data_IF_199889574272
#
_entry.id   IF_199889574272
#
_cell.length_a   1.000
_cell.length_b   1.000
_cell.length_c   1.000
_cell.angle_alpha   90.00
_cell.angle_beta   90.00
_cell.angle_gamma   90.00
#
_symmetry.space_group_name_H-M   'P 1'
#
loop_
_entity.id
_entity.type
_entity.pdbx_description
1 polymer ?
#
# COMPACT_ATOMS: atom_id res chain seq x y z
N UNK A 1 -0.40 15.89 -17.22
CA UNK A 1 -0.30 15.08 -16.29
C UNK A 1 -0.21 13.39 -16.16
N UNK A 2 1.05 13.06 -15.60
CA UNK A 2 1.36 11.45 -15.80
C UNK A 2 0.65 10.85 -15.14
N UNK A 3 0.16 9.40 -15.53
CA UNK A 3 -0.66 8.33 -14.51
C UNK A 3 0.21 8.07 -13.40
N UNK A 4 1.75 8.21 -13.78
CA UNK A 4 2.71 7.89 -12.32
C UNK A 4 2.16 9.30 -11.35
N UNK A 5 2.18 10.07 -11.84
CA UNK A 5 1.74 11.37 -10.91
C UNK A 5 1.14 10.98 -9.76
N UNK A 6 -0.45 10.76 -10.29
CA UNK A 6 -1.32 9.98 -9.22
C UNK A 6 -0.48 9.14 -8.22
N UNK A 7 -0.40 8.15 -8.68
CA UNK A 7 0.21 6.74 -7.99
C UNK A 7 1.74 7.74 -6.99
N UNK A 8 2.38 8.63 -7.61
CA UNK A 8 3.27 9.22 -6.45
C UNK A 8 2.30 10.48 -5.00
N UNK A 9 1.51 10.60 -5.73
CA UNK A 9 0.73 11.34 -4.53
C UNK A 9 -0.17 10.61 -3.65
N UNK A 10 -0.63 9.66 -4.36
CA UNK A 10 -0.51 8.21 -3.31
C UNK A 10 -0.17 7.96 -2.25
N UNK A 11 1.41 7.82 -2.61
CA UNK A 11 2.34 7.14 -2.10
C UNK A 11 2.60 8.42 -0.88
N UNK A 12 2.63 9.50 -1.10
CA UNK A 12 3.13 10.38 0.07
C UNK A 12 1.87 10.57 1.25
N UNK A 13 0.40 9.88 0.83
CA UNK A 13 -0.10 9.70 1.54
C UNK A 13 0.40 8.52 2.59
N UNK A 14 0.22 7.35 1.94
CA UNK A 14 1.01 5.94 2.17
C UNK A 14 2.24 6.07 3.32
N UNK A 15 3.38 6.70 2.67
CA UNK A 15 4.23 6.81 3.63
C UNK A 15 4.07 8.02 4.92
N UNK A 16 2.76 8.97 5.01
CA UNK A 16 3.02 9.57 6.51
C UNK A 16 2.47 8.67 7.32
N UNK A 17 1.34 7.78 6.76
CA UNK A 17 0.78 6.31 7.76
C UNK A 17 1.97 5.28 8.13
N UNK A 18 3.09 5.43 7.35
CA UNK A 18 3.82 4.72 7.54
C UNK A 18 5.01 5.23 8.46
N UNK A 19 5.26 6.44 8.47
CA UNK A 19 5.93 7.39 9.62
C UNK A 19 5.31 7.24 10.79
N UNK A 20 4.02 7.18 10.98
CA UNK A 20 2.92 7.36 11.76
C UNK A 20 2.94 5.83 12.23
N UNK A 21 3.06 4.28 11.69
CA UNK A 21 3.42 3.08 12.07
C UNK A 21 4.36 3.11 12.76
N UNK A 22 5.64 3.91 11.97
CA UNK A 22 7.19 3.53 13.02
C UNK A 22 7.17 4.41 14.59
N UNK A 23 6.57 5.17 14.46
CA UNK A 23 6.43 6.42 15.48
C UNK A 23 5.50 5.13 16.99
N UNK A 24 4.47 4.76 16.25
CA UNK A 24 3.51 3.84 17.24
C UNK A 24 4.91 2.73 17.77
N UNK A 25 5.16 1.93 16.65
CA UNK A 25 5.86 0.50 17.30
C UNK A 25 7.28 1.25 18.19
N UNK A 26 7.99 2.50 17.86
CA UNK A 26 8.49 2.27 18.82
C UNK A 26 8.25 2.92 20.09
N UNK A 27 7.10 3.38 20.01
CA UNK A 27 6.65 3.97 22.03
C UNK A 27 5.33 2.79 22.18
N UNK A 28 5.31 1.70 21.36
CA UNK A 28 4.84 0.16 21.81
C UNK A 28 5.96 -0.29 22.86
N UNK A 29 5.64 -0.62 24.06
CA UNK A 29 6.62 -0.85 25.05
C UNK A 29 6.10 -3.00 24.99
N UNK A 30 7.14 -3.62 24.91
CA UNK A 30 6.69 -5.02 24.65
C UNK A 30 5.96 -5.75 26.01
N UNK A 31 5.76 -5.51 27.21
CA UNK A 31 4.97 -5.34 28.16
C UNK A 31 3.95 -4.92 28.09
N UNK A 32 3.61 -3.60 27.67
CA UNK A 32 2.74 -3.04 27.82
C UNK A 32 1.23 -3.12 27.07
N UNK A 33 0.02 -2.73 27.34
CA UNK A 33 -1.26 -2.74 26.71
C UNK A 33 -0.78 -2.26 24.78
N UNK A 34 -1.30 -3.04 23.91
CA UNK A 34 -0.92 -3.17 22.87
C UNK A 34 -2.51 -2.02 22.49
N UNK A 35 -2.06 -0.90 22.09
CA UNK A 35 -3.32 0.21 21.27
C UNK A 35 -4.14 -0.46 20.21
N UNK A 36 -4.64 -2.06 20.40
CA UNK A 36 -5.66 -2.38 19.79
C UNK A 36 -6.31 -1.36 18.19
N UNK A 37 -7.01 -0.78 18.90
CA UNK A 37 -7.78 0.22 17.91
C UNK A 37 -6.94 0.66 16.68
N UNK A 38 -5.93 1.33 16.92
CA UNK A 38 -4.83 1.66 15.98
C UNK A 38 -4.40 0.76 15.08
N UNK A 39 -4.38 -0.42 15.55
CA UNK A 39 -3.67 -1.39 14.52
C UNK A 39 -4.99 -2.40 13.86
N UNK A 40 -5.86 -1.94 14.52
CA UNK A 40 -7.29 -2.45 13.15
C UNK A 40 -7.47 -1.31 12.11
N UNK A 41 -7.15 -0.25 12.21
CA UNK A 41 -6.81 0.90 11.61
C UNK A 41 -6.15 0.98 10.57
N UNK A 42 -4.75 0.57 10.79
CA UNK A 42 -3.58 0.17 10.00
C UNK A 42 -4.39 -1.23 9.19
N UNK A 43 -4.91 -2.50 9.83
CA UNK A 43 -5.66 -2.94 8.45
C UNK A 43 -6.48 -2.58 7.75
N UNK A 44 -7.48 -1.25 8.02
CA UNK A 44 -8.34 -1.16 7.54
C UNK A 44 -7.67 -0.58 5.91
N UNK A 45 -6.79 0.55 6.90
CA UNK A 45 -6.10 1.53 5.51
C UNK A 45 -5.21 0.13 4.64
N UNK A 46 -4.44 -0.51 4.98
CA UNK A 46 -3.80 -1.56 3.97
C UNK A 46 -4.85 -1.88 2.86
N UNK A 47 -5.94 -2.01 3.68
CA UNK A 47 -7.08 -2.73 2.55
C UNK A 47 -7.45 -1.88 1.64
N UNK A 48 -7.47 -0.17 2.21
CA UNK A 48 -7.86 0.56 1.03
C UNK A 48 -6.92 0.87 0.27
N UNK A 49 -5.18 1.15 0.35
CA UNK A 49 -4.03 1.22 -0.31
C UNK A 49 -4.39 0.10 -0.95
N UNK A 50 -4.59 -1.22 -1.05
CA UNK A 50 -5.06 -2.32 -1.98
C UNK A 50 -6.09 -2.18 -3.10
N UNK A 51 -7.33 -2.07 -2.88
CA UNK A 51 -8.06 -1.85 -3.75
C UNK A 51 -8.24 -0.69 -3.81
N UNK A 52 -7.63 0.83 -3.48
CA UNK A 52 -7.07 2.25 -4.60
C UNK A 52 -6.05 1.70 -5.47
N UNK A 53 -4.75 1.76 -4.37
CA UNK A 53 -3.88 1.52 -5.06
C UNK A 53 -2.96 1.25 -5.75
N UNK A 54 -2.86 -0.15 -5.47
CA UNK A 54 -2.16 -1.55 -6.18
C UNK A 54 -3.39 -1.97 -7.51
N UNK A 55 -4.65 -1.80 -7.12
CA UNK A 55 -5.33 -2.35 -8.34
C UNK A 55 -5.49 -1.32 -9.43
N UNK A 56 -4.94 0.08 -9.34
CA UNK A 56 -4.52 1.19 -10.38
C UNK A 56 -3.28 0.38 -11.18
N UNK A 57 -2.82 0.24 -10.27
CA UNK A 57 -0.86 -0.75 -10.84
C UNK A 57 -1.30 -1.62 -11.71
N UNK A 58 -1.90 -3.04 -10.64
CA UNK A 58 -2.09 -4.03 -11.29
C UNK A 58 -3.02 -4.56 -12.26
N UNK A 59 -4.28 -3.57 -12.16
CA UNK A 59 -5.44 -3.69 -13.47
C UNK A 59 -4.66 -2.64 -14.81
N UNK A 60 -3.93 -1.75 -14.57
CA UNK A 60 -3.88 -0.48 -15.42
C UNK A 60 -2.41 -0.17 -15.75
N UNK A 61 -1.45 0.47 -14.76
CA UNK A 61 -0.81 0.56 -15.31
C UNK A 61 0.52 -0.37 -15.63
N UNK A 62 0.93 -1.46 -14.94
CA UNK A 62 1.77 -2.77 -15.10
C UNK A 62 0.86 -3.50 -16.46
N UNK A 63 -0.30 -3.35 -17.07
CA UNK A 63 -0.78 -3.88 -18.31
C UNK A 63 -0.02 -3.12 -19.52
N UNK A 64 -0.61 -2.09 -18.94
CA UNK A 64 -0.27 -0.76 -20.25
C UNK A 64 1.58 -0.87 -20.44
N UNK A 65 2.59 -0.70 -19.66
CA UNK A 65 3.69 -1.31 -19.45
C UNK A 65 4.04 -2.59 -19.99
N UNK A 66 3.66 -3.31 -19.29
CA UNK A 66 3.83 -5.13 -20.24
C UNK A 66 3.13 -5.04 -22.07
N UNK A 67 2.06 -3.84 -22.41
CA UNK A 67 2.34 -3.51 -23.59
C UNK A 67 3.48 -3.07 -24.45
N UNK A 68 3.75 -2.39 -23.88
CA UNK A 68 5.42 -1.41 -24.28
C UNK A 68 6.21 -2.63 -23.97
N UNK A 69 6.30 -3.32 -23.95
CA UNK A 69 7.54 -4.42 -23.70
C UNK A 69 8.33 -4.95 -22.59
N UNK A 70 8.02 -3.83 -21.58
CA UNK A 70 8.14 -4.50 -20.03
C UNK A 70 8.11 -5.78 -19.62
N UNK A 71 9.05 -6.22 -19.08
CA UNK A 71 8.82 -7.88 -18.82
C UNK A 71 7.96 -8.32 -17.37
N UNK A 72 6.62 -8.94 -17.56
CA UNK A 72 5.52 -9.17 -16.29
C UNK A 72 6.22 -9.91 -15.35
N UNK A 73 6.77 -10.77 -15.91
CA UNK A 73 7.57 -11.74 -14.64
C UNK A 73 9.80 -11.62 -15.04
N UNK A 74 10.10 -11.42 -13.77
CA UNK A 74 11.42 -11.83 -13.98
C UNK A 74 12.09 -10.36 -14.01
N UNK A 75 11.31 -9.16 -14.10
CA UNK A 75 11.62 -7.73 -14.22
C UNK A 75 10.57 -7.40 -12.76
N UNK A 76 10.94 -5.84 -12.92
CA UNK A 76 10.93 -4.48 -12.10
C UNK A 76 9.04 -4.92 -11.67
N UNK A 77 8.22 -5.08 -12.77
CA UNK A 77 6.86 -5.32 -12.83
C UNK A 77 6.38 -6.75 -11.71
N UNK A 78 7.54 -7.92 -11.68
CA UNK A 78 7.19 -9.18 -11.28
C UNK A 78 7.90 -8.94 -10.03
N UNK A 79 8.77 -8.07 -9.59
CA UNK A 79 8.89 -7.81 -8.12
C UNK A 79 7.68 -7.05 -7.14
N UNK A 80 7.63 -6.02 -8.21
CA UNK A 80 6.19 -5.19 -7.46
C UNK A 80 4.89 -6.36 -7.14
N UNK A 81 4.27 -7.22 -8.01
CA UNK A 81 3.78 -8.19 -7.88
C UNK A 81 3.84 -8.86 -6.99
N UNK A 82 5.07 -9.48 -6.68
CA UNK A 82 5.10 -10.00 -5.93
C UNK A 82 5.42 -9.80 -4.56
N UNK A 83 5.81 -8.43 -4.24
CA UNK A 83 5.56 -7.86 -2.66
C UNK A 83 4.57 -7.38 -2.66
N UNK A 84 3.28 -6.79 -3.22
CA UNK A 84 1.98 -6.72 -3.09
C UNK A 84 1.43 -8.03 -2.43
N UNK A 85 1.74 -9.15 -3.12
CA UNK A 85 1.03 -10.49 -2.44
C UNK A 85 1.94 -10.75 -1.17
N UNK A 86 3.22 -10.08 -0.64
CA UNK A 86 3.88 -10.45 0.66
C UNK A 86 2.92 -8.91 1.74
N UNK A 87 3.05 -7.96 1.20
CA UNK A 87 1.92 -7.12 1.81
C UNK A 87 0.51 -7.19 2.28
N UNK A 88 0.07 -8.21 1.31
CA UNK A 88 -1.24 -8.54 1.37
C UNK A 88 -1.07 -9.63 2.73
N UNK A 89 -0.70 -10.50 2.64
CA UNK A 89 0.09 -11.77 3.23
C UNK A 89 0.47 -11.14 4.86
N UNK A 90 1.07 -10.19 4.78
CA UNK A 90 1.19 -9.74 6.26
C UNK A 90 0.23 -8.94 7.32
N UNK A 91 -0.65 -8.37 6.42
CA UNK A 91 -1.74 -7.84 6.66
C UNK A 91 -3.24 -8.61 7.19
N UNK A 92 -3.08 -9.66 6.54
CA UNK A 92 -3.76 -11.11 7.05
C UNK A 92 -2.92 -11.45 8.02
N UNK A 93 -1.68 -11.84 8.35
CA UNK A 93 -1.12 -12.14 9.49
C UNK A 93 -1.44 -11.14 10.86
N UNK A 94 -1.16 -10.28 10.28
CA UNK A 94 -1.46 -8.58 11.82
C UNK A 94 -3.33 -9.07 12.23
N UNK A 95 -3.84 -9.16 10.88
CA UNK A 95 -5.27 -9.31 11.13
C UNK A 95 -5.60 -10.45 12.52
N UNK A 96 -5.16 -11.71 11.92
CA UNK A 96 -5.02 -13.11 13.01
C UNK A 96 -4.42 -13.00 13.95
N UNK A 97 -3.49 -12.07 14.16
CA UNK A 97 -2.27 -12.13 15.35
C UNK A 97 -3.22 -11.02 16.24
N UNK A 98 -4.05 -9.68 15.71
CA UNK A 98 -4.73 -9.09 17.06
C UNK A 98 -5.84 -9.99 17.28
N UNK A 99 -6.76 -10.87 16.59
CA UNK A 99 -7.51 -11.88 16.82
C UNK A 99 -7.15 -12.56 18.14
N UNK A 100 -6.14 -12.81 17.93
CA UNK A 100 -5.77 -14.17 19.14
C UNK A 100 -5.20 -13.22 20.29
N UNK A 101 -4.40 -12.04 20.24
CA UNK A 101 -4.18 -11.03 20.96
C UNK A 101 -5.46 -10.75 21.82
N UNK A 102 -6.43 -10.42 21.55
CA UNK A 102 -7.89 -10.15 21.89
C UNK A 102 -8.09 -11.12 23.06
N UNK A 103 -8.09 -12.22 22.62
CA UNK A 103 -8.19 -13.72 23.26
C UNK A 103 -7.51 -13.60 24.33
N UNK A 104 -6.31 -13.14 24.52
CA UNK A 104 -5.29 -13.44 25.19
C UNK A 104 -4.12 -14.99 24.76
N UNK A 105 -4.54 -15.02 24.03
CA UNK A 105 -3.34 -16.27 22.88
C UNK A 105 -2.04 -15.70 22.62
N UNK A 106 -2.06 -14.62 22.19
CA UNK A 106 -0.96 -13.98 21.66
C UNK A 106 -0.34 -12.77 22.22
N UNK A 107 1.22 -12.40 22.67
CA UNK A 107 1.74 -11.14 22.70
C UNK A 107 1.89 -10.32 22.05
N UNK A 108 1.87 -8.82 22.65
CA UNK A 108 2.38 -7.32 21.88
C UNK A 108 3.68 -7.91 20.57
N UNK A 109 4.63 -8.78 20.92
CA UNK A 109 5.33 -8.90 19.87
C UNK A 109 4.76 -9.96 18.54
N UNK A 110 3.80 -10.84 18.68
CA UNK A 110 3.09 -11.39 17.96
C UNK A 110 2.23 -10.25 16.67
N UNK A 111 2.00 -9.24 17.50
CA UNK A 111 0.72 -8.50 16.98
C UNK A 111 1.87 -7.24 15.88
N UNK A 112 3.39 -6.95 16.60
CA UNK A 112 3.97 -5.93 16.37
C UNK A 112 5.17 -6.80 15.26
N UNK A 113 5.41 -7.78 15.06
CA UNK A 113 6.11 -8.29 14.24
C UNK A 113 5.74 -8.33 12.93
N UNK A 114 4.77 -8.29 12.26
CA UNK A 114 4.05 -8.36 10.76
C UNK A 114 3.96 -6.90 10.84
N UNK A 115 3.87 -6.07 11.94
CA UNK A 115 3.92 -4.63 11.40
C UNK A 115 5.08 -4.24 10.51
N UNK A 116 6.46 -4.54 11.78
CA UNK A 116 7.51 -4.44 11.23
C UNK A 116 7.93 -4.67 9.85
N UNK A 117 7.80 -5.52 9.44
CA UNK A 117 8.56 -6.24 8.15
C UNK A 117 7.54 -5.59 7.23
N UNK A 118 5.92 -5.34 7.69
CA UNK A 118 5.28 -4.47 6.37
C UNK A 118 5.75 -2.82 6.58
N UNK A 119 5.90 -2.35 7.52
CA UNK A 119 6.78 -1.42 7.24
C UNK A 119 7.75 -1.24 6.03
N UNK A 120 9.01 -2.27 6.88
CA UNK A 120 10.12 -2.29 6.09
C UNK A 120 9.82 -2.45 4.58
N UNK A 121 8.97 -3.10 4.29
CA UNK A 121 8.80 -3.62 2.50
C UNK A 121 7.99 -2.67 1.87
N UNK A 122 6.90 -2.20 2.89
CA UNK A 122 6.72 -0.79 1.51
C UNK A 122 7.27 0.44 1.24
N UNK A 123 8.16 0.72 2.45
CA UNK A 123 9.34 1.74 2.41
C UNK A 123 10.57 1.29 1.47
N UNK A 124 10.47 0.05 1.10
CA UNK A 124 11.69 -0.07 -0.12
C UNK A 124 10.62 -0.38 -1.28
N UNK A 125 9.32 -0.45 -1.49
CA UNK A 125 8.58 -0.83 -2.07
C UNK A 125 8.36 0.65 -3.03
N UNK A 126 7.66 1.31 -2.16
CA UNK A 126 7.85 2.93 -3.00
C UNK A 126 9.20 3.33 -3.32
N UNK A 127 9.98 3.05 -2.63
CA UNK A 127 11.22 3.92 -3.13
C UNK A 127 11.42 2.92 -4.67
N UNK A 128 11.59 1.85 -4.69
CA UNK A 128 11.69 1.14 -6.14
C UNK A 128 10.57 1.21 -6.94
N UNK A 129 9.43 1.83 -6.92
CA UNK A 129 8.70 2.32 -7.62
C UNK A 129 8.60 3.98 -8.01
N UNK A 130 9.00 4.82 -7.21
CA UNK A 130 8.93 6.13 -7.21
C UNK A 130 10.74 6.39 -7.99
N UNK A 131 11.24 5.70 -7.86
CA UNK A 131 13.07 5.67 -7.72
C UNK A 131 13.44 5.22 -9.32
N UNK A 132 12.75 3.72 -9.61
CA UNK A 132 13.31 3.15 -10.64
C UNK A 132 11.95 2.74 -11.59
N UNK A 133 10.86 2.20 -11.23
CA UNK A 133 9.61 1.55 -12.24
C UNK A 133 9.11 3.11 -12.87
N UNK A 134 8.47 3.53 -12.33
CA UNK A 134 7.92 4.76 -12.68
C UNK A 134 8.70 5.70 -13.61
N UNK A 135 10.22 6.05 -12.87
CA UNK A 135 11.00 7.07 -14.22
C UNK A 135 11.24 5.56 -15.59
N UNK A 136 11.15 4.50 -15.50
CA UNK A 136 11.30 3.60 -16.67
C UNK A 136 9.80 3.61 -17.20
N UNK A 137 9.00 3.47 -16.73
CA UNK A 137 7.51 3.92 -17.72
C UNK A 137 7.34 4.88 -18.42
N UNK A 138 7.64 6.17 -17.37
CA UNK A 138 7.94 7.00 -18.26
C UNK A 138 8.19 7.63 -19.59
N UNK A 139 9.56 7.06 -19.78
CA UNK A 139 10.51 6.29 -20.76
C UNK A 139 9.96 6.10 -21.62
N UNK A 140 8.81 4.78 -21.85
CA UNK A 140 8.74 4.13 -22.34
C UNK A 140 7.09 4.51 -22.91
N UNK A 141 6.06 5.12 -22.02
CA UNK A 141 4.97 5.83 -22.40
C UNK A 141 4.65 6.73 -23.13
N UNK A 142 3.50 7.27 -23.94
CA UNK A 142 3.82 7.97 -24.65
C UNK A 142 2.65 8.85 -24.22
N UNK A 143 2.29 10.12 -24.04
CA UNK A 143 1.29 10.90 -23.84
C UNK A 143 -0.58 10.08 -24.09
N UNK A 144 -0.47 9.58 -24.89
CA UNK A 144 -1.99 8.63 -24.99
C UNK A 144 -1.96 7.39 -24.21
N UNK A 145 -0.88 7.03 -23.85
CA UNK A 145 -0.87 6.04 -22.85
C UNK A 145 -0.82 6.13 -21.35
N UNK A 146 -0.56 7.61 -21.47
CA UNK A 146 -1.06 8.28 -20.00
C UNK A 146 -2.00 8.87 -19.75
N UNK A 147 -2.93 9.23 -20.98
CA UNK A 147 -4.18 9.67 -20.95
C UNK A 147 -4.94 8.18 -20.90
N UNK A 148 -4.91 7.38 -21.87
CA UNK A 148 -5.82 5.92 -21.68
C UNK A 148 -5.57 5.30 -20.22
N UNK A 149 -4.21 5.30 -19.38
CA UNK A 149 -4.02 4.87 -17.97
C UNK A 149 -4.52 5.42 -17.16
N UNK A 150 -4.92 7.20 -17.13
CA UNK A 150 -5.67 7.53 -16.44
C UNK A 150 -7.51 7.35 -16.64
N UNK A 151 -7.87 6.85 -17.62
CA UNK A 151 -9.18 6.87 -17.97
C UNK A 151 -9.53 5.35 -17.48
N UNK A 152 -8.54 4.23 -17.53
CA UNK A 152 -8.81 3.47 -16.77
C UNK A 152 -8.62 3.34 -15.66
N UNK A 153 -8.06 4.29 -14.60
CA UNK A 153 -8.03 4.40 -13.10
C UNK A 153 -9.21 5.08 -12.61
N UNK A 154 -9.85 5.94 -13.40
CA UNK A 154 -11.33 6.36 -13.43
C UNK A 154 -12.73 5.37 -13.59
N UNK A 155 -12.07 4.72 -14.70
CA UNK A 155 -13.50 3.52 -14.68
C UNK A 155 -13.45 2.58 -13.91
N UNK A 156 -11.81 2.31 -13.23
CA UNK A 156 -11.94 0.92 -12.29
C UNK A 156 -12.13 1.26 -10.32
N UNK A 157 -12.42 2.79 -10.45
CA UNK A 157 -12.38 3.38 -9.64
C UNK A 157 -14.09 3.75 -9.16
N UNK A 158 -14.52 3.90 -10.47
CA UNK A 158 -16.16 3.82 -10.81
C UNK A 158 -17.09 2.06 -10.72
N UNK A 159 -15.83 1.41 -11.14
CA UNK A 159 -16.45 -0.08 -10.63
C UNK A 159 -15.98 -0.45 -9.35
N UNK A 160 -15.52 -0.14 -8.53
CA UNK A 160 -15.33 -0.48 -7.76
C UNK A 160 -16.03 0.58 -6.09
N UNK A 161 -16.39 1.45 -6.85
CA UNK A 161 -17.37 2.46 -6.02
C UNK A 161 -16.20 3.13 -5.52
N UNK A 162 -16.75 4.71 -5.27
CA UNK A 162 -16.00 5.70 -5.84
C UNK A 162 -15.33 6.79 -4.36
N UNK A 163 -16.09 5.58 -3.31
CA UNK A 163 -15.60 5.43 -1.95
C UNK A 163 -13.97 4.66 -1.72
N UNK A 164 -13.63 4.03 -2.50
CA UNK A 164 -12.37 3.75 -2.28
C UNK A 164 -11.04 4.71 -2.47
N UNK A 165 -10.82 5.89 -3.14
CA UNK A 165 -10.11 6.60 -2.95
C UNK A 165 -10.27 7.69 -1.70
N UNK A 166 -11.31 8.01 -1.43
CA UNK A 166 -11.76 8.77 -0.19
C UNK A 166 -11.87 7.70 1.33
N UNK A 167 -12.07 6.53 1.55
CA UNK A 167 -10.93 5.33 2.04
C UNK A 167 -9.59 5.47 2.72
N UNK A 168 -8.70 5.93 1.21
CA UNK A 168 -7.39 5.46 1.69
C UNK A 168 -7.09 6.74 2.12
N UNK A 169 -8.02 7.97 1.91
CA UNK A 169 -7.63 9.70 2.59
C UNK A 169 -8.19 9.59 3.54
N UNK A 170 -9.03 9.60 3.92
CA UNK A 170 -10.09 9.07 5.22
C UNK A 170 -9.31 8.32 6.74
N UNK A 171 -9.09 7.51 6.44
CA UNK A 171 -8.17 6.46 7.25
C UNK A 171 -6.81 6.84 7.37
N UNK A 172 -6.25 7.33 6.53
CA UNK A 172 -4.64 8.02 6.48
C UNK A 172 -4.72 9.27 7.43
N UNK A 173 -5.94 10.01 7.15
CA UNK A 173 -6.04 11.22 8.11
C UNK A 173 -6.38 10.94 10.12
N UNK A 174 -7.39 9.84 9.76
CA UNK A 174 -7.48 9.37 11.22
C UNK A 174 -6.45 8.80 11.63
N UNK A 175 -5.85 7.94 11.18
CA UNK A 175 -4.39 7.49 12.07
C UNK A 175 -3.13 8.61 11.86
N UNK A 176 -3.11 9.62 11.31
CA UNK A 176 -2.05 10.63 11.40
C UNK A 176 -2.35 11.35 12.65
N UNK A 177 -3.98 11.58 13.14
CA UNK A 177 -4.08 12.41 14.22
C UNK A 177 -4.21 11.61 15.22
N UNK A 178 -3.84 10.62 15.43
CA UNK A 178 -3.74 9.62 16.67
C UNK A 178 -2.14 9.88 17.28
N UNK A 179 -1.19 11.21 16.67
CA UNK A 179 0.27 11.09 17.34
C UNK A 179 -0.25 12.76 17.69
#
# INVERSE_FOLDING_TARGET
MRSTDVLVQQHMVIDKVLDTLAQKLQDTPSAGALDVEFFRKLVAFSNAVDKCHHSKEEGCLFPCLTGKGMPREGGPIGMMLMEHEMGRALIRQLSETLDLYENGDASVDDVVSPCREYLQLLKQHISKENGVLYPMGENMMSEQDDAETLTCYEDGEQEMGPEASEDLIRLAAEMNAEI
#
